data_IF_588309526109
#
_entry.id   IF_588309526109
#
_cell.length_a   1.000
_cell.length_b   1.000
_cell.length_c   1.000
_cell.angle_alpha   90.00
_cell.angle_beta   90.00
_cell.angle_gamma   90.00
#
_symmetry.space_group_name_H-M   'P 1'
#
loop_
_entity.id
_entity.type
_entity.pdbx_description
1 polymer ?
#
# COMPACT_ATOMS: atom_id res chain seq x y z
N UNK A 1 -26.97 7.08 49.74
CA UNK A 1 -27.58 7.50 48.33
C UNK A 1 -26.36 8.03 47.55
N UNK A 2 -25.54 7.47 46.62
CA UNK A 2 -24.76 8.45 46.18
C UNK A 2 -23.88 8.17 45.37
N UNK A 3 -23.56 6.59 44.54
CA UNK A 3 -22.82 6.07 43.73
C UNK A 3 -23.22 5.37 42.87
N UNK A 4 -24.30 4.73 42.74
CA UNK A 4 -25.24 4.03 42.20
C UNK A 4 -25.41 4.84 40.23
N UNK A 5 -26.19 5.77 40.41
CA UNK A 5 -26.53 6.90 39.71
C UNK A 5 -25.33 7.76 38.59
N UNK A 6 -24.33 7.36 39.42
CA UNK A 6 -23.03 8.28 38.31
C UNK A 6 -22.66 6.89 37.05
N UNK A 7 -22.36 5.71 37.32
CA UNK A 7 -21.84 4.87 36.64
C UNK A 7 -22.78 4.70 35.21
N UNK A 8 -24.09 5.40 35.63
CA UNK A 8 -25.66 4.90 34.33
C UNK A 8 -25.34 6.19 33.27
N UNK A 9 -24.25 7.14 33.54
CA UNK A 9 -24.54 8.06 32.80
C UNK A 9 -23.54 8.22 32.06
N UNK A 10 -22.22 7.61 32.12
CA UNK A 10 -21.46 6.95 31.28
C UNK A 10 -21.42 6.03 30.26
N UNK A 11 -22.61 4.95 29.96
CA UNK A 11 -22.86 4.61 29.41
C UNK A 11 -23.77 5.04 27.99
N UNK A 12 -24.03 6.04 28.19
CA UNK A 12 -25.12 6.96 27.00
C UNK A 12 -24.24 7.52 25.62
N UNK A 13 -23.09 8.03 26.61
CA UNK A 13 -21.82 8.80 25.69
C UNK A 13 -21.20 8.06 24.18
N UNK A 14 -21.03 6.58 24.50
CA UNK A 14 -20.41 5.67 23.47
C UNK A 14 -20.94 5.60 22.60
N UNK A 15 -22.02 5.80 22.28
CA UNK A 15 -22.98 5.13 21.06
C UNK A 15 -23.12 6.00 20.09
N UNK A 16 -22.21 7.07 19.62
CA UNK A 16 -22.23 8.33 18.38
C UNK A 16 -21.37 8.38 17.40
N UNK A 17 -20.02 7.60 17.98
CA UNK A 17 -19.06 7.38 16.80
C UNK A 17 -19.13 6.40 15.39
N UNK A 18 -20.45 6.17 14.97
CA UNK A 18 -20.79 5.43 14.31
C UNK A 18 -21.02 6.57 12.75
N UNK A 19 -20.67 7.22 12.32
CA UNK A 19 -20.78 7.95 11.36
C UNK A 19 -19.37 7.46 10.13
N UNK A 20 -19.22 6.88 9.32
CA UNK A 20 -19.49 6.92 8.14
C UNK A 20 -19.02 7.70 7.47
N UNK A 21 -17.60 8.03 6.54
CA UNK A 21 -17.03 8.94 5.32
C UNK A 21 -15.81 7.94 4.85
N UNK A 22 -16.00 6.90 3.86
CA UNK A 22 -15.15 7.19 2.99
C UNK A 22 -15.43 6.13 1.97
N UNK A 23 -16.15 6.47 0.96
CA UNK A 23 -16.51 5.78 -0.21
C UNK A 23 -15.52 5.05 -0.97
N UNK A 24 -15.40 3.23 -0.56
CA UNK A 24 -14.71 3.00 -1.41
C UNK A 24 -15.35 2.77 -2.93
N UNK A 25 -14.36 3.68 -3.77
CA UNK A 25 -14.48 3.37 -5.61
C UNK A 25 -14.67 1.80 -5.56
N UNK A 26 -15.32 1.37 -5.72
CA UNK A 26 -14.94 -0.24 -6.09
C UNK A 26 -14.65 -0.19 -7.69
N UNK A 27 -14.04 0.18 -8.34
CA UNK A 27 -13.95 -0.13 -9.87
C UNK A 27 -14.22 -1.52 -10.06
N UNK A 28 -15.35 -2.14 -10.53
CA UNK A 28 -15.57 -3.18 -10.85
C UNK A 28 -14.87 -3.54 -12.19
N UNK A 29 -13.48 -3.66 -12.15
CA UNK A 29 -12.75 -4.21 -13.03
C UNK A 29 -13.09 -6.02 -13.04
N UNK A 30 -13.00 -6.96 -13.93
CA UNK A 30 -13.38 -8.16 -14.24
C UNK A 30 -11.99 -8.51 -13.46
N UNK A 31 -12.16 -9.33 -12.25
CA UNK A 31 -11.21 -10.02 -11.56
C UNK A 31 -10.99 -11.04 -12.58
N UNK A 32 -9.47 -11.26 -13.49
CA UNK A 32 -9.39 -12.30 -13.95
C UNK A 32 -8.57 -12.86 -13.07
N UNK A 33 -9.18 -14.28 -13.27
CA UNK A 33 -9.08 -15.68 -12.30
C UNK A 33 -7.26 -15.79 -12.13
N UNK A 34 -6.85 -15.39 -11.11
CA UNK A 34 -5.37 -15.22 -10.74
C UNK A 34 -4.52 -13.96 -10.21
N UNK A 35 -5.21 -12.45 -10.22
CA UNK A 35 -4.96 -11.27 -10.13
C UNK A 35 -5.41 -11.11 -8.86
N UNK A 36 -4.71 -11.46 -7.84
CA UNK A 36 -4.70 -10.85 -6.74
C UNK A 36 -5.09 -9.06 -6.69
N UNK A 37 -6.01 -8.76 -5.41
CA UNK A 37 -6.34 -7.33 -5.96
C UNK A 37 -4.96 -6.43 -5.13
N UNK A 38 -4.50 -5.53 -5.52
CA UNK A 38 -3.42 -4.68 -5.71
C UNK A 38 -3.43 -4.23 -3.71
N UNK A 39 -4.25 -4.42 -3.19
CA UNK A 39 -4.58 -4.18 -1.53
C UNK A 39 -3.92 -5.37 -0.99
N UNK A 40 -4.53 -6.53 -1.43
CA UNK A 40 -4.28 -7.88 -0.89
C UNK A 40 -2.84 -8.25 -0.99
N UNK A 41 -2.68 -7.80 -1.74
CA UNK A 41 -0.76 -7.89 -1.89
C UNK A 41 0.18 -7.34 -1.46
N UNK A 42 -0.47 -5.58 -0.95
CA UNK A 42 0.27 -4.82 0.03
C UNK A 42 0.02 -4.93 0.93
N UNK A 43 -1.09 -5.92 1.38
CA UNK A 43 -1.39 -6.61 2.86
C UNK A 43 -0.75 -7.54 3.35
N UNK A 44 0.05 -7.95 2.58
CA UNK A 44 1.11 -9.78 2.21
C UNK A 44 2.21 -8.91 2.51
N UNK A 45 2.56 -8.03 1.78
CA UNK A 45 4.10 -7.27 1.72
C UNK A 45 4.23 -6.72 3.30
N UNK A 46 3.38 -5.71 4.07
CA UNK A 46 3.33 -5.54 5.46
C UNK A 46 3.09 -6.15 6.64
N UNK A 47 2.75 -7.98 6.13
CA UNK A 47 3.49 -8.37 7.31
C UNK A 47 4.69 -9.16 6.89
N UNK A 48 5.49 -9.29 5.82
CA UNK A 48 7.17 -9.52 5.68
C UNK A 48 7.46 -8.22 5.97
N UNK A 49 7.53 -6.91 6.25
CA UNK A 49 7.91 -6.18 6.06
C UNK A 49 7.28 -4.91 6.29
N UNK A 50 7.02 -4.02 6.89
CA UNK A 50 6.45 -2.26 6.54
C UNK A 50 7.63 -1.71 5.37
N UNK A 51 8.50 -1.93 5.52
CA UNK A 51 9.68 -1.13 4.33
C UNK A 51 8.80 -1.84 2.84
N UNK A 52 8.76 -2.90 2.69
CA UNK A 52 8.23 -3.66 1.63
C UNK A 52 7.01 -2.93 0.77
N UNK A 53 6.96 -3.31 2.22
CA UNK A 53 5.08 -2.60 1.59
C UNK A 53 5.38 -0.88 1.04
N UNK A 54 6.05 0.01 1.50
CA UNK A 54 6.13 1.43 1.49
C UNK A 54 7.50 1.28 -0.10
N UNK A 55 8.14 0.41 -0.39
CA UNK A 55 8.59 0.21 -0.68
C UNK A 55 8.06 0.04 -2.20
N UNK A 56 7.29 -1.47 -2.53
CA UNK A 56 6.32 -1.42 -3.54
C UNK A 56 5.16 0.00 -3.41
N UNK A 57 4.39 0.69 -2.78
CA UNK A 57 4.11 2.25 -3.31
C UNK A 57 4.31 2.97 -3.75
N UNK A 58 5.92 3.04 -3.21
CA UNK A 58 6.64 3.86 -3.70
C UNK A 58 7.13 3.96 -5.51
N UNK A 59 7.49 2.41 -5.28
CA UNK A 59 8.07 1.85 -7.09
C UNK A 59 6.87 1.95 -7.88
N UNK A 60 5.57 1.80 -7.41
CA UNK A 60 4.29 2.06 -8.56
C UNK A 60 3.87 3.54 -8.39
N UNK A 61 3.69 4.60 -7.30
CA UNK A 61 3.53 5.63 -7.79
C UNK A 61 4.88 6.34 -8.84
N UNK A 62 6.10 6.33 -8.81
CA UNK A 62 7.39 6.57 -9.23
C UNK A 62 7.03 5.89 -11.10
N UNK A 63 6.62 4.59 -10.81
CA UNK A 63 6.25 3.90 -12.21
C UNK A 63 4.75 4.65 -13.04
N UNK A 64 3.94 4.80 -12.16
CA UNK A 64 2.99 5.69 -12.87
C UNK A 64 2.81 7.37 -13.06
N UNK A 65 3.97 7.51 -12.70
CA UNK A 65 4.46 8.95 -13.53
C UNK A 65 5.80 9.34 -14.21
N UNK A 66 6.13 8.04 -14.56
CA UNK A 66 7.02 7.92 -15.76
C UNK A 66 6.64 6.96 -16.94
N UNK A 67 5.79 6.04 -16.69
CA UNK A 67 5.40 4.97 -17.83
C UNK A 67 3.83 5.88 -18.11
N UNK A 68 2.95 6.70 -17.42
CA UNK A 68 1.67 6.90 -17.87
C UNK A 68 0.70 6.19 -17.69
N UNK A 69 0.54 4.57 -17.19
CA UNK A 69 -0.10 4.05 -16.39
C UNK A 69 -0.28 3.30 -15.08
N UNK A 70 -1.38 2.91 -14.67
CA UNK A 70 -1.13 1.83 -13.20
C UNK A 70 0.24 0.55 -13.60
N UNK A 71 0.56 0.02 -12.51
CA UNK A 71 1.27 -0.92 -12.49
C UNK A 71 0.07 -2.01 -12.18
N UNK A 72 0.37 -3.58 -13.26
CA UNK A 72 -0.38 -4.22 -12.42
C UNK A 72 -0.07 -5.15 -11.12
N UNK A 73 -0.71 -6.14 -10.28
CA UNK A 73 -0.53 -6.66 -9.38
C UNK A 73 0.33 -8.14 -9.97
N UNK A 74 0.23 -8.51 -11.03
CA UNK A 74 1.66 -9.35 -11.56
C UNK A 74 2.79 -8.48 -11.92
N UNK A 75 2.66 -7.55 -12.23
CA UNK A 75 4.02 -6.81 -12.69
C UNK A 75 4.64 -6.54 -11.35
N UNK A 76 3.99 -6.08 -10.18
CA UNK A 76 4.72 -5.90 -9.02
C UNK A 76 4.83 -7.12 -8.36
N UNK A 77 4.15 -8.26 -8.16
CA UNK A 77 4.99 -9.60 -7.74
C UNK A 77 5.95 -10.30 -8.30
N UNK A 78 6.18 -10.00 -10.05
CA UNK A 78 6.86 -10.49 -11.17
C UNK A 78 8.41 -9.51 -10.28
N UNK A 79 8.31 -8.10 -10.36
CA UNK A 79 9.32 -7.01 -9.77
C UNK A 79 9.92 -8.55 -8.22
N UNK A 80 8.73 -8.34 -7.38
CA UNK A 80 9.74 -8.45 -5.97
C UNK A 80 10.06 -10.42 -6.51
N UNK A 81 9.36 -11.03 -7.10
CA UNK A 81 9.77 -12.30 -6.95
C UNK A 81 10.43 -13.07 -8.35
N UNK A 82 10.96 -12.18 -9.20
CA UNK A 82 12.21 -12.74 -10.20
C UNK A 82 13.86 -12.05 -10.10
N UNK A 83 14.44 -13.28 -9.59
CA UNK A 83 15.76 -13.43 -9.75
C UNK A 83 15.63 -12.60 -7.83
N UNK A 84 17.12 -11.74 -7.77
CA UNK A 84 16.80 -11.10 -6.32
C UNK A 84 16.09 -10.08 -6.37
N UNK A 85 14.76 -10.10 -7.29
CA UNK A 85 13.83 -9.26 -7.51
C UNK A 85 14.39 -8.00 -8.16
N UNK A 86 13.59 -6.87 -8.82
CA UNK A 86 14.14 -5.38 -9.46
C UNK A 86 15.12 -4.82 -8.50
N UNK A 87 15.96 -4.20 -8.87
CA UNK A 87 16.96 -3.91 -8.66
C UNK A 87 16.58 -2.14 -8.01
N UNK A 88 15.74 -1.82 -8.85
CA UNK A 88 15.40 -0.46 -8.17
C UNK A 88 14.16 -0.43 -7.52
N UNK A 89 13.12 -1.47 -7.49
CA UNK A 89 12.61 -1.86 -6.32
C UNK A 89 12.70 -2.24 -4.88
N UNK A 90 14.19 -3.25 -5.02
CA UNK A 90 14.51 -3.45 -3.96
C UNK A 90 15.72 -2.68 -3.31
N UNK A 91 16.33 -1.75 -4.18
CA UNK A 91 16.91 -0.21 -3.68
C UNK A 91 15.87 0.78 -2.77
N UNK A 92 14.66 0.50 -3.40
CA UNK A 92 13.64 1.38 -2.82
C UNK A 92 13.45 1.07 -1.55
N UNK A 93 13.05 -0.19 -1.47
CA UNK A 93 12.72 -1.12 0.19
C UNK A 93 13.87 -0.53 1.06
N UNK A 94 15.31 -0.99 0.73
CA UNK A 94 16.04 -0.35 1.68
C UNK A 94 16.31 1.08 1.61
N UNK A 95 16.08 1.93 0.92
CA UNK A 95 15.88 3.18 1.82
C UNK A 95 15.04 3.67 2.09
N UNK A 96 13.88 3.14 2.13
CA UNK A 96 12.68 3.64 3.10
C UNK A 96 13.19 3.03 4.15
N UNK A 97 13.70 1.73 4.46
CA UNK A 97 14.16 0.52 5.80
C UNK A 97 14.96 2.53 6.20
N UNK A 98 15.75 2.96 5.63
CA UNK A 98 17.24 3.56 5.83
C UNK A 98 16.70 5.26 6.18
N UNK A 99 15.06 5.28 5.95
CA UNK A 99 14.32 6.69 6.09
C UNK A 99 15.12 7.85 4.85
N UNK A 100 15.91 6.90 3.93
CA UNK A 100 16.50 8.10 2.87
C UNK A 100 15.13 8.53 1.75
N UNK A 101 14.59 9.64 1.97
CA UNK A 101 13.61 9.38 0.94
C UNK A 101 14.07 10.26 -0.16
N UNK A 102 15.41 11.04 -0.33
CA UNK A 102 16.53 11.31 -1.24
C UNK A 102 16.53 10.53 -2.08
N UNK A 103 16.76 9.16 -1.33
CA UNK A 103 17.09 7.88 -2.54
C UNK A 103 15.78 7.52 -2.94
N UNK A 104 14.79 7.42 -2.58
CA UNK A 104 13.66 7.09 -2.80
C UNK A 104 13.06 7.58 -3.99
N UNK A 105 13.25 8.86 -4.03
CA UNK A 105 13.00 9.81 -5.03
C UNK A 105 13.88 9.68 -6.29
N UNK A 106 15.70 9.53 -6.03
CA UNK A 106 16.53 9.35 -7.44
C UNK A 106 16.18 8.01 -7.73
N UNK A 107 15.60 6.93 -7.25
CA UNK A 107 15.51 6.15 -7.33
C UNK A 107 13.98 5.87 -8.58
N UNK A 108 13.16 6.91 -7.83
CA UNK A 108 12.01 6.95 -8.59
C UNK A 108 12.04 7.30 -10.29
N UNK A 109 13.14 8.35 -9.96
CA UNK A 109 13.88 8.84 -11.84
C UNK A 109 14.16 8.11 -12.45
N UNK A 110 14.53 6.75 -12.29
CA UNK A 110 15.51 5.24 -12.75
C UNK A 110 14.75 4.34 -13.24
N UNK A 111 13.04 4.12 -12.84
CA UNK A 111 12.37 3.15 -13.59
C UNK A 111 12.66 2.90 -14.83
N UNK A 112 12.63 2.10 -15.38
CA UNK A 112 12.16 1.67 -16.83
C UNK A 112 10.60 1.25 -17.17
N UNK A 113 9.90 1.63 -18.23
CA UNK A 113 8.90 1.72 -18.74
C UNK A 113 8.83 0.52 -19.83
N UNK A 114 8.19 -0.75 -19.55
CA UNK A 114 8.22 -1.68 -20.03
C UNK A 114 7.92 -1.36 -21.65
N UNK A 115 8.54 -1.82 -22.71
CA UNK A 115 7.99 -1.13 -24.24
C UNK A 115 7.06 -2.34 -24.34
N UNK A 116 5.85 -1.71 -24.86
CA UNK A 116 4.01 -2.49 -25.15
C UNK A 116 4.34 -3.31 -26.38
#
# INVERSE_FOLDING_TARGET
>A
MSFLTRTALFLAMLSILTAQVAAHAQSDAPTIEGDLPIESYLSLLSQVSPAAREGAEAYMAAFSKRCGRALQTVELRRAFAQGSGDPTLMAMVRAIHQKDTAAVQRLGATINCPRG
#
